data_IF_260464532500
#
_entry.id   IF_260464532500
#
_cell.length_a   1.000
_cell.length_b   1.000
_cell.length_c   1.000
_cell.angle_alpha   90.00
_cell.angle_beta   90.00
_cell.angle_gamma   90.00
#
_symmetry.space_group_name_H-M   'P 1'
#
loop_
_entity.id
_entity.type
_entity.pdbx_description
1 polymer ?
#
# COMPACT_ATOMS: atom_id res chain seq x y z
N UNK A 1 50.21 -57.77 20.55
CA UNK A 1 49.50 -59.13 21.27
C UNK A 1 49.06 -58.29 23.00
N UNK A 2 47.99 -58.80 23.05
CA UNK A 2 47.01 -58.14 24.14
C UNK A 2 45.56 -57.12 23.86
N UNK A 3 44.69 -57.99 23.29
CA UNK A 3 43.14 -57.51 23.51
C UNK A 3 42.72 -56.89 25.30
N UNK A 4 42.14 -56.24 25.52
CA UNK A 4 41.16 -56.15 26.37
C UNK A 4 39.69 -55.23 26.16
N UNK A 5 38.76 -56.05 26.54
CA UNK A 5 37.23 -55.57 25.89
C UNK A 5 37.27 -54.94 27.25
N UNK A 6 36.02 -53.81 26.84
CA UNK A 6 34.74 -53.15 27.34
C UNK A 6 34.70 -52.93 28.80
N UNK A 7 34.24 -51.67 28.48
CA UNK A 7 32.31 -51.15 29.57
C UNK A 7 32.10 -50.46 29.09
N UNK A 8 30.98 -49.66 28.70
CA UNK A 8 29.48 -48.87 28.31
C UNK A 8 29.07 -48.38 29.86
N UNK A 9 28.55 -47.51 30.01
CA UNK A 9 27.75 -47.47 30.99
C UNK A 9 26.27 -46.79 30.30
N UNK A 10 25.19 -46.81 30.22
CA UNK A 10 23.62 -46.67 29.74
C UNK A 10 23.63 -45.53 31.35
N UNK A 11 22.85 -44.54 30.90
CA UNK A 11 21.77 -43.82 32.27
C UNK A 11 21.61 -42.65 31.61
N UNK A 12 19.79 -43.03 31.63
CA UNK A 12 18.87 -41.93 31.34
C UNK A 12 18.60 -41.25 32.45
N UNK A 13 19.01 -40.26 32.12
CA UNK A 13 17.98 -38.89 32.83
C UNK A 13 16.97 -37.68 32.43
N UNK A 14 15.89 -38.28 32.18
CA UNK A 14 14.63 -37.38 31.57
C UNK A 14 14.44 -36.91 32.80
N UNK A 15 14.26 -35.19 32.87
CA UNK A 15 13.49 -34.64 34.01
C UNK A 15 11.79 -34.88 33.89
N UNK A 16 11.85 -35.07 35.29
CA UNK A 16 10.04 -35.06 35.35
C UNK A 16 9.17 -34.04 35.23
N UNK A 17 7.78 -34.37 34.29
CA UNK A 17 6.63 -33.46 34.60
C UNK A 17 5.83 -33.51 35.78
N UNK A 18 6.07 -32.55 36.72
CA UNK A 18 4.85 -32.45 37.84
C UNK A 18 3.55 -31.57 37.02
N UNK A 19 2.91 -32.62 37.15
CA UNK A 19 0.98 -31.93 36.81
C UNK A 19 0.54 -32.36 37.80
N UNK A 20 -0.44 -31.50 38.27
CA UNK A 20 -1.87 -31.60 38.26
C UNK A 20 -1.47 -31.15 40.18
N UNK A 21 -2.56 -30.48 40.94
CA UNK A 21 -4.14 -30.33 40.43
C UNK A 21 -4.78 -29.74 41.20
N UNK A 22 -5.62 -28.93 40.60
CA UNK A 22 -6.99 -28.25 40.77
C UNK A 22 -7.75 -28.53 42.18
N UNK A 23 -8.80 -27.44 42.50
CA UNK A 23 -9.59 -26.92 43.69
C UNK A 23 -10.68 -26.43 43.18
N UNK A 24 -11.54 -25.59 43.06
CA UNK A 24 -13.02 -25.65 43.00
C UNK A 24 -13.04 -25.07 44.30
N UNK A 25 -13.86 -24.10 44.59
CA UNK A 25 -15.38 -23.75 44.77
C UNK A 25 -15.65 -22.25 45.01
N UNK A 26 -16.98 -21.21 44.78
CA UNK A 26 -18.12 -21.96 44.33
C UNK A 26 -19.04 -20.65 45.22
N UNK A 27 -19.93 -19.86 44.64
CA UNK A 27 -20.80 -19.32 44.80
C UNK A 27 -20.11 -17.61 45.17
N UNK A 28 -21.06 -16.79 43.81
CA UNK A 28 -22.82 -16.66 44.33
C UNK A 28 -23.26 -14.88 44.15
N UNK A 29 -23.88 -13.97 43.41
CA UNK A 29 -25.19 -13.09 43.67
C UNK A 29 -25.01 -12.78 42.28
N UNK A 30 -26.70 -12.36 42.43
CA UNK A 30 -27.60 -11.99 40.98
C UNK A 30 -27.64 -10.93 41.74
N UNK A 31 -28.41 -9.90 40.45
CA UNK A 31 -29.25 -8.85 40.81
C UNK A 31 -28.00 -7.24 40.44
N UNK A 32 -28.87 -5.97 40.32
CA UNK A 32 -30.13 -5.94 39.21
C UNK A 32 -30.38 -4.88 37.95
N UNK A 33 -31.18 -4.80 37.56
CA UNK A 33 -31.65 -3.33 36.38
C UNK A 33 -32.23 -2.52 37.53
N UNK A 34 -32.14 -1.45 36.77
CA UNK A 34 -33.81 -0.80 36.92
C UNK A 34 -34.56 -0.68 35.72
N UNK A 35 -36.33 -0.81 35.55
CA UNK A 35 -37.07 -0.52 34.95
C UNK A 35 -37.58 1.24 35.19
N UNK A 36 -38.58 1.69 34.51
CA UNK A 36 -39.27 1.99 34.60
C UNK A 36 -39.06 4.12 35.11
N UNK A 37 -39.47 4.93 34.52
CA UNK A 37 -41.26 5.20 34.22
C UNK A 37 -41.33 6.29 33.30
N UNK A 38 -42.20 6.05 32.33
CA UNK A 38 -43.35 7.32 31.87
C UNK A 38 -44.28 7.80 32.67
N UNK A 39 -44.87 8.90 32.47
CA UNK A 39 -45.93 9.57 31.79
C UNK A 39 -46.50 10.89 31.29
N UNK A 40 -47.20 10.52 29.79
CA UNK A 40 -48.46 11.31 29.95
C UNK A 40 -48.71 13.13 29.95
N UNK A 41 -48.77 13.62 28.87
CA UNK A 41 -49.09 14.92 28.38
C UNK A 41 -49.89 15.18 27.45
N UNK A 42 -51.42 14.88 27.07
CA UNK A 42 -51.57 15.35 25.89
C UNK A 42 -52.85 16.47 26.45
N UNK A 43 -52.68 17.42 25.71
CA UNK A 43 -54.12 18.66 25.35
C UNK A 43 -53.97 19.46 24.93
N UNK A 44 -54.16 19.86 23.39
CA UNK A 44 -55.15 20.81 23.33
C UNK A 44 -55.72 21.04 21.88
N UNK A 45 -56.85 20.81 21.49
CA UNK A 45 -57.51 20.72 20.08
C UNK A 45 -57.67 22.33 19.89
N UNK A 46 -57.53 22.65 19.00
CA UNK A 46 -58.67 23.68 18.00
C UNK A 46 -58.80 23.66 16.48
N UNK A 47 -59.62 23.12 16.49
CA UNK A 47 -60.21 23.26 15.17
C UNK A 47 -60.94 24.51 14.87
N UNK A 48 -60.84 25.31 13.66
CA UNK A 48 -61.05 26.12 12.47
C UNK A 48 -61.43 25.59 11.67
N UNK A 49 -62.42 25.65 11.05
CA UNK A 49 -63.02 25.18 9.25
C UNK A 49 -63.67 26.38 8.87
N UNK A 50 -63.37 26.65 8.19
CA UNK A 50 -64.12 27.71 6.76
C UNK A 50 -63.27 26.89 5.70
N UNK A 51 -64.55 26.41 4.97
CA UNK A 51 -65.02 26.05 3.65
C UNK A 51 -65.18 27.19 3.34
N UNK A 52 -64.79 27.25 1.45
CA UNK A 52 -65.51 27.31 0.37
C UNK A 52 -64.41 27.96 -0.96
N UNK A 53 -64.76 27.33 -1.85
CA UNK A 53 -64.76 27.94 -3.47
C UNK A 53 -63.56 28.16 -4.55
N UNK A 54 -63.79 27.78 -5.73
CA UNK A 54 -62.75 27.63 -6.80
C UNK A 54 -63.05 29.21 -7.45
N UNK A 55 -62.07 29.74 -8.66
CA UNK A 55 -61.68 28.33 -9.53
C UNK A 55 -60.50 29.18 -10.14
N UNK A 56 -60.00 28.75 -11.35
CA UNK A 56 -58.73 28.44 -12.19
C UNK A 56 -58.92 29.22 -13.44
N UNK A 57 -58.59 30.15 -13.27
CA UNK A 57 -58.25 31.48 -14.70
C UNK A 57 -56.90 30.83 -15.87
N UNK A 58 -57.64 29.91 -16.66
CA UNK A 58 -56.59 29.49 -17.71
C UNK A 58 -55.87 30.80 -18.07
N UNK A 59 -54.15 31.39 -18.19
CA UNK A 59 -53.85 32.55 -19.33
C UNK A 59 -53.58 31.13 -20.76
N UNK A 60 -54.55 32.20 -21.67
CA UNK A 60 -54.11 31.68 -22.93
C UNK A 60 -52.86 32.85 -23.88
N UNK A 61 -51.58 31.81 -23.42
CA UNK A 61 -50.38 32.43 -24.74
C UNK A 61 -51.08 32.55 -26.17
N UNK A 62 -50.68 33.79 -26.54
CA UNK A 62 -51.01 34.12 -28.02
C UNK A 62 -49.19 33.57 -28.61
N UNK A 63 -49.21 32.87 -29.89
CA UNK A 63 -48.05 32.90 -29.98
C UNK A 63 -47.89 33.91 -31.22
N UNK A 64 -46.79 35.03 -31.35
CA UNK A 64 -46.39 35.85 -31.65
C UNK A 64 -45.51 35.04 -32.80
N UNK A 65 -45.81 35.36 -34.19
CA UNK A 65 -45.39 35.09 -35.42
C UNK A 65 -43.77 35.51 -35.56
N UNK A 66 -42.51 35.19 -34.97
CA UNK A 66 -41.40 35.67 -35.11
C UNK A 66 -41.17 35.67 -37.05
N UNK A 67 -41.48 36.43 -37.72
CA UNK A 67 -41.30 36.69 -38.72
C UNK A 67 -39.37 36.84 -39.35
N UNK A 68 -38.59 35.95 -39.18
CA UNK A 68 -37.05 36.55 -39.48
C UNK A 68 -36.76 36.73 -40.31
N UNK A 69 -36.06 37.58 -41.00
CA UNK A 69 -35.95 38.33 -41.66
C UNK A 69 -34.47 37.90 -41.85
N UNK A 70 -34.14 37.24 -42.67
CA UNK A 70 -33.03 37.04 -43.22
C UNK A 70 -32.09 38.26 -43.20
N UNK A 71 -30.74 38.78 -42.86
CA UNK A 71 -30.28 39.90 -43.54
C UNK A 71 -29.31 39.37 -44.40
N UNK A 72 -29.08 39.86 -45.79
CA UNK A 72 -27.92 39.65 -46.43
C UNK A 72 -26.80 39.38 -46.19
N UNK A 73 -25.57 38.34 -46.01
CA UNK A 73 -24.61 38.49 -45.28
C UNK A 73 -23.66 39.62 -45.59
N UNK A 74 -22.42 40.20 -45.27
CA UNK A 74 -21.76 41.21 -45.39
C UNK A 74 -20.80 40.67 -46.25
N UNK A 75 -20.07 41.81 -47.15
CA UNK A 75 -18.74 41.25 -47.86
C UNK A 75 -18.14 40.71 -47.41
N UNK A 76 -17.27 40.74 -46.05
CA UNK A 76 -16.32 40.38 -45.77
C UNK A 76 -16.65 38.90 -45.44
N UNK A 77 -17.82 38.71 -44.66
CA UNK A 77 -18.53 37.25 -44.75
C UNK A 77 -18.84 36.44 -45.84
N UNK A 78 -19.20 37.34 -47.24
CA UNK A 78 -18.97 36.48 -48.19
C UNK A 78 -17.44 36.40 -49.07
N UNK A 79 -16.67 36.93 -48.45
CA UNK A 79 -15.08 36.78 -48.94
C UNK A 79 -14.56 35.63 -48.49
N UNK A 80 -14.86 35.47 -46.84
CA UNK A 80 -14.56 34.36 -46.77
C UNK A 80 -15.03 32.78 -46.92
N UNK A 81 -16.22 33.23 -47.10
CA UNK A 81 -16.80 32.29 -47.50
C UNK A 81 -16.80 31.64 -48.94
N UNK A 82 -16.13 32.68 -49.75
CA UNK A 82 -15.60 32.10 -50.91
C UNK A 82 -13.92 30.98 -51.17
N UNK A 83 -13.53 31.91 -49.68
CA UNK A 83 -12.27 31.37 -49.36
C UNK A 83 -12.44 29.88 -49.03
N UNK A 84 -12.69 29.82 -47.66
CA UNK A 84 -13.03 28.49 -47.10
C UNK A 84 -14.38 27.02 -47.92
N UNK A 85 -15.26 27.50 -48.68
CA UNK A 85 -16.31 26.85 -49.16
C UNK A 85 -15.21 26.32 -50.30
N UNK A 86 -14.48 26.07 -51.28
CA UNK A 86 -14.05 25.47 -52.46
C UNK A 86 -13.42 24.20 -51.09
N UNK A 87 -12.83 24.67 -50.82
CA UNK A 87 -12.08 23.24 -49.87
C UNK A 87 -12.98 22.77 -48.76
N UNK A 88 -14.06 23.38 -48.48
CA UNK A 88 -15.15 22.34 -47.66
C UNK A 88 -15.95 21.37 -48.61
N UNK A 89 -15.96 21.83 -49.95
CA UNK A 89 -16.85 21.27 -50.99
C UNK A 89 -15.73 20.05 -51.80
N UNK A 90 -14.40 19.99 -51.79
CA UNK A 90 -13.94 18.84 -52.12
C UNK A 90 -13.32 17.84 -50.75
N UNK A 91 -13.85 18.41 -49.91
CA UNK A 91 -13.53 17.49 -48.31
C UNK A 91 -14.53 17.25 -47.85
N UNK A 92 -16.03 17.54 -48.29
CA UNK A 92 -17.11 16.92 -47.43
C UNK A 92 -18.19 16.41 -49.27
N UNK A 93 -18.51 15.47 -49.00
CA UNK A 93 -19.66 15.16 -50.22
C UNK A 93 -20.84 15.70 -49.49
N UNK A 94 -21.34 15.61 -49.16
CA UNK A 94 -23.06 16.18 -48.15
C UNK A 94 -23.39 17.84 -48.34
N UNK A 95 -22.10 18.43 -48.00
CA UNK A 95 -21.70 20.07 -48.22
C UNK A 95 -21.95 20.10 -50.00
N UNK A 96 -21.01 19.29 -50.30
CA UNK A 96 -20.99 19.73 -51.75
C UNK A 96 -22.55 19.01 -52.40
N UNK A 97 -22.92 18.24 -52.44
CA UNK A 97 -24.46 17.68 -52.44
C UNK A 97 -25.59 18.80 -51.74
N UNK A 98 -25.51 19.48 -50.70
CA UNK A 98 -26.43 20.89 -50.82
C UNK A 98 -25.99 22.25 -51.62
N UNK A 99 -24.81 22.29 -51.86
CA UNK A 99 -24.16 23.12 -52.61
C UNK A 99 -24.67 22.99 -54.10
N UNK A 100 -24.73 21.79 -54.65
CA UNK A 100 -24.94 21.44 -56.51
C UNK A 100 -26.65 21.51 -56.24
N UNK A 101 -27.66 21.10 -54.84
CA UNK A 101 -29.05 21.21 -55.03
C UNK A 101 -29.26 22.75 -55.46
N UNK A 102 -28.57 23.79 -54.18
CA UNK A 102 -29.00 25.23 -54.14
C UNK A 102 -28.82 25.86 -55.78
N UNK A 103 -27.47 25.66 -56.43
CA UNK A 103 -27.13 25.65 -57.69
C UNK A 103 -28.06 25.03 -58.87
N UNK A 104 -29.07 24.49 -58.76
CA UNK A 104 -29.68 23.86 -59.47
C UNK A 104 -31.50 23.92 -58.99
N UNK A 105 -31.85 24.97 -58.29
CA UNK A 105 -32.44 25.51 -58.21
C UNK A 105 -33.33 24.53 -56.88
N UNK A 106 -32.98 23.56 -56.40
CA UNK A 106 -34.02 22.85 -55.41
C UNK A 106 -33.48 22.93 -54.44
N UNK A 107 -34.63 22.97 -53.46
CA UNK A 107 -34.37 23.18 -51.96
C UNK A 107 -33.34 22.20 -51.21
N UNK A 108 -32.78 23.08 -50.30
CA UNK A 108 -32.04 22.42 -49.00
C UNK A 108 -31.97 21.00 -49.02
N UNK A 109 -30.68 20.18 -48.58
CA UNK A 109 -31.13 19.12 -48.28
C UNK A 109 -31.52 18.82 -46.46
N UNK A 110 -33.08 18.37 -46.38
CA UNK A 110 -33.38 17.85 -45.02
C UNK A 110 -32.26 17.68 -44.17
N UNK A 111 -32.41 18.58 -43.21
CA UNK A 111 -31.48 18.27 -42.24
C UNK A 111 -30.68 16.68 -41.80
N UNK A 112 -29.97 16.36 -41.55
CA UNK A 112 -29.07 15.17 -41.37
C UNK A 112 -30.34 14.49 -40.22
N UNK A 113 -30.68 13.40 -40.03
CA UNK A 113 -31.60 13.11 -38.91
C UNK A 113 -30.58 13.08 -37.71
N UNK A 114 -30.28 13.60 -36.89
CA UNK A 114 -29.72 13.75 -35.21
C UNK A 114 -28.73 12.22 -35.35
N UNK A 115 -27.46 12.74 -34.90
CA UNK A 115 -27.11 11.25 -35.05
C UNK A 115 -27.26 10.48 -33.97
N UNK A 116 -28.53 9.25 -33.86
CA UNK A 116 -28.82 8.28 -32.62
C UNK A 116 -27.40 8.11 -31.63
N UNK A 117 -27.82 8.45 -30.52
CA UNK A 117 -26.60 8.79 -29.11
C UNK A 117 -25.80 7.52 -29.24
N UNK A 118 -24.91 7.56 -29.92
CA UNK A 118 -23.91 6.57 -29.92
C UNK A 118 -23.63 5.76 -28.13
N UNK A 119 -23.41 4.98 -28.17
CA UNK A 119 -23.55 4.54 -26.68
C UNK A 119 -21.98 4.97 -25.62
N UNK A 120 -22.15 5.77 -25.29
CA UNK A 120 -21.56 6.06 -24.03
C UNK A 120 -20.01 5.27 -24.10
N UNK A 121 -18.19 5.99 -24.03
CA UNK A 121 -17.82 4.62 -23.93
C UNK A 121 -17.65 4.96 -22.27
N UNK A 122 -17.72 3.09 -21.68
CA UNK A 122 -18.05 2.27 -20.50
C UNK A 122 -16.69 2.73 -20.45
N UNK A 123 -16.64 3.50 -19.09
CA UNK A 123 -15.18 3.98 -18.47
C UNK A 123 -13.99 3.12 -18.12
N UNK A 124 -13.45 3.09 -18.71
CA UNK A 124 -11.97 2.23 -18.86
C UNK A 124 -11.59 2.25 -17.62
N UNK A 125 -11.74 0.87 -17.13
CA UNK A 125 -10.91 0.17 -15.39
C UNK A 125 -9.49 1.09 -15.37
N UNK A 126 -9.20 1.32 -14.19
CA UNK A 126 -8.59 2.41 -13.97
C UNK A 126 -6.81 1.36 -14.33
N UNK A 127 -6.20 1.97 -15.29
CA UNK A 127 -4.98 1.61 -15.30
C UNK A 127 -4.32 1.49 -14.09
N UNK A 128 -3.74 0.46 -13.93
CA UNK A 128 -2.90 0.09 -12.19
C UNK A 128 -2.14 1.24 -12.59
N UNK A 129 -2.14 2.11 -11.14
CA UNK A 129 -0.50 2.84 -10.82
C UNK A 129 0.32 2.27 -11.00
N UNK A 130 1.32 2.68 -11.71
CA UNK A 130 2.96 2.07 -11.33
C UNK A 130 2.99 2.27 -9.88
N UNK A 131 3.91 0.75 -9.68
CA UNK A 131 3.99 0.65 -8.04
C UNK A 131 4.75 2.22 -6.94
N UNK A 132 4.31 2.22 -6.69
CA UNK A 132 5.04 3.76 -5.74
C UNK A 132 6.03 3.39 -5.19
N UNK A 133 7.29 3.40 -5.71
CA UNK A 133 8.70 3.29 -4.73
C UNK A 133 8.54 4.51 -3.73
N UNK A 134 8.27 4.39 -2.73
CA UNK A 134 8.54 5.00 -1.44
C UNK A 134 9.84 4.87 -0.75
N UNK A 135 10.46 6.02 -0.84
CA UNK A 135 12.04 5.41 0.25
C UNK A 135 11.40 5.26 1.29
N UNK A 136 12.50 4.28 2.62
CA UNK A 136 11.96 3.51 3.24
C UNK A 136 12.87 4.73 4.19
N UNK A 137 12.12 4.88 5.75
CA UNK A 137 12.42 6.29 6.50
C UNK A 137 14.13 5.75 6.64
N UNK A 138 14.90 7.21 6.69
CA UNK A 138 16.25 7.52 6.89
C UNK A 138 16.42 7.21 8.21
N UNK A 139 15.71 7.86 9.17
CA UNK A 139 15.62 8.14 10.74
C UNK A 139 15.90 7.38 11.64
N UNK A 140 14.53 5.84 11.19
CA UNK A 140 15.06 4.45 11.83
C UNK A 140 16.47 3.87 11.57
N UNK A 141 16.44 4.03 10.36
CA UNK A 141 18.17 3.59 10.04
C UNK A 141 19.13 4.14 10.75
N UNK A 142 19.58 5.78 10.65
CA UNK A 142 20.04 6.48 11.34
C UNK A 142 20.03 6.16 12.66
N UNK A 143 19.06 5.92 13.43
CA UNK A 143 18.74 5.50 15.05
C UNK A 143 19.23 3.81 15.17
N UNK A 144 19.21 3.00 14.12
CA UNK A 144 19.64 1.68 14.19
C UNK A 144 21.34 1.60 14.24
N UNK A 145 21.86 2.74 13.84
CA UNK A 145 23.11 2.83 13.34
C UNK A 145 23.75 3.58 14.66
N UNK A 146 23.16 4.51 15.37
CA UNK A 146 23.21 5.32 16.72
C UNK A 146 23.53 4.19 17.67
N UNK A 147 22.61 3.44 17.94
CA UNK A 147 22.63 2.59 18.66
C UNK A 147 23.63 1.12 18.52
N UNK A 148 24.57 0.89 17.69
CA UNK A 148 25.34 0.01 17.20
C UNK A 148 26.54 0.68 17.81
N UNK A 149 26.86 2.59 17.45
CA UNK A 149 27.53 3.14 18.04
C UNK A 149 27.58 3.02 19.55
N UNK A 150 26.51 3.16 19.93
CA UNK A 150 26.43 3.13 21.42
C UNK A 150 26.87 2.49 22.44
N UNK A 151 26.32 0.89 22.02
CA UNK A 151 26.47 -0.26 22.67
C UNK A 151 27.70 -1.06 21.96
N UNK A 152 28.23 -0.70 21.05
CA UNK A 152 29.72 -1.53 20.46
C UNK A 152 30.75 -0.85 19.80
N UNK A 153 30.53 0.68 19.64
CA UNK A 153 31.53 1.10 19.06
C UNK A 153 31.89 1.11 17.31
N UNK A 154 30.70 0.60 16.70
CA UNK A 154 30.75 -0.28 15.41
C UNK A 154 30.94 1.21 14.50
N UNK A 155 30.51 2.32 14.68
CA UNK A 155 31.13 3.18 13.29
C UNK A 155 32.74 3.75 13.54
N UNK A 156 33.58 3.76 14.58
CA UNK A 156 34.31 3.72 15.12
C UNK A 156 35.66 2.71 14.82
N UNK A 157 34.95 1.42 14.77
CA UNK A 157 35.57 0.50 14.32
C UNK A 157 35.78 -0.01 13.06
N UNK A 158 34.98 0.59 12.24
CA UNK A 158 35.10 0.37 10.88
C UNK A 158 35.37 1.94 10.03
N UNK A 159 35.58 2.96 10.77
CA UNK A 159 36.78 4.10 10.20
C UNK A 159 37.74 3.85 11.13
N UNK A 160 38.74 3.33 12.11
CA UNK A 160 39.66 2.86 12.01
C UNK A 160 40.70 2.26 11.14
N UNK A 161 41.96 2.48 10.71
CA UNK A 161 43.25 2.05 9.95
C UNK A 161 43.08 0.54 10.70
N UNK A 162 42.72 -0.38 10.59
CA UNK A 162 43.26 -1.65 11.09
C UNK A 162 44.37 -2.63 10.61
N UNK A 163 45.17 -2.03 9.51
CA UNK A 163 46.61 -2.24 8.27
C UNK A 163 47.03 -2.81 9.71
N UNK A 164 47.78 -1.62 10.37
CA UNK A 164 49.12 -1.92 11.39
C UNK A 164 48.74 -2.72 12.43
N UNK A 165 47.90 -3.17 12.92
CA UNK A 165 47.54 -4.06 13.97
C UNK A 165 47.42 -5.46 14.05
N UNK A 166 47.75 -6.27 14.59
CA UNK A 166 48.10 -7.57 14.55
C UNK A 166 46.49 -8.57 15.20
N UNK A 167 46.62 -9.56 14.38
CA UNK A 167 45.13 -10.19 14.81
C UNK A 167 44.94 -10.74 16.20
N UNK A 168 46.00 -10.96 16.85
CA UNK A 168 45.82 -10.03 18.52
C UNK A 168 44.76 -9.20 18.80
N UNK A 169 45.32 -7.98 18.53
CA UNK A 169 44.94 -6.85 18.93
C UNK A 169 43.88 -7.11 17.99
N UNK A 170 43.38 -6.91 16.70
CA UNK A 170 42.18 -7.34 16.37
C UNK A 170 41.40 -7.67 16.78
N UNK A 171 41.43 -9.24 17.02
CA UNK A 171 40.72 -9.99 17.28
C UNK A 171 40.38 -9.61 19.12
N UNK A 172 40.89 -8.61 19.55
CA UNK A 172 40.68 -8.38 21.07
C UNK A 172 39.26 -7.26 20.73
N UNK A 173 39.82 -6.39 20.17
CA UNK A 173 39.14 -5.18 19.87
C UNK A 173 37.39 -5.96 19.12
N UNK A 174 37.74 -6.94 18.12
CA UNK A 174 36.16 -7.16 17.59
C UNK A 174 35.79 -8.24 18.07
N UNK A 175 36.04 -8.57 19.87
CA UNK A 175 35.12 -9.29 20.54
C UNK A 175 34.49 -8.23 21.29
N UNK A 176 35.06 -7.24 21.86
CA UNK A 176 34.33 -6.45 22.68
C UNK A 176 33.25 -5.44 21.56
N UNK A 177 33.34 -5.20 20.02
CA UNK A 177 32.47 -4.72 19.39
C UNK A 177 31.21 -5.41 18.94
N UNK A 178 31.75 -7.00 19.01
CA UNK A 178 30.25 -7.66 18.67
C UNK A 178 29.55 -8.24 20.01
N UNK A 179 30.33 -8.54 21.21
CA UNK A 179 29.35 -8.33 22.46
C UNK A 179 28.38 -7.09 22.37
N UNK A 180 28.98 -6.01 22.21
CA UNK A 180 28.04 -4.36 21.74
C UNK A 180 26.98 -4.46 20.94
N UNK A 181 27.36 -4.76 19.92
CA UNK A 181 26.27 -5.45 18.08
C UNK A 181 25.33 -6.33 18.98
N UNK A 182 25.75 -7.25 19.67
CA UNK A 182 24.98 -8.51 20.07
C UNK A 182 23.90 -7.95 21.14
N UNK A 183 24.34 -7.18 21.89
CA UNK A 183 23.86 -6.95 23.09
C UNK A 183 22.51 -6.23 22.25
N UNK A 184 22.84 -4.78 21.40
CA UNK A 184 22.17 -3.72 20.81
C UNK A 184 20.76 -4.28 19.88
N UNK A 185 21.04 -5.79 19.21
CA UNK A 185 20.53 -6.50 18.60
C UNK A 185 19.59 -7.32 19.47
N UNK A 186 19.70 -8.16 20.29
CA UNK A 186 18.92 -9.05 21.66
C UNK A 186 18.42 -8.01 21.95
N UNK A 187 17.96 -6.62 22.67
CA UNK A 187 17.07 -5.90 23.13
C UNK A 187 16.02 -5.56 22.67
N UNK A 188 16.70 -4.95 20.96
CA UNK A 188 15.54 -4.13 20.25
C UNK A 188 14.94 -5.85 19.00
N UNK A 189 15.35 -6.18 19.17
CA UNK A 189 14.97 -6.69 18.04
C UNK A 189 14.88 -8.98 18.65
N UNK A 190 13.83 -9.77 18.29
CA UNK A 190 13.41 -10.71 18.13
C UNK A 190 13.88 -11.52 16.79
N UNK A 191 14.83 -12.15 16.57
CA UNK A 191 15.35 -13.01 15.65
C UNK A 191 14.88 -14.64 15.52
N UNK A 192 14.56 -14.97 14.76
CA UNK A 192 14.11 -16.68 14.50
C UNK A 192 15.21 -16.91 12.89
N UNK A 193 15.22 -18.31 12.84
CA UNK A 193 15.34 -18.46 11.76
C UNK A 193 14.26 -19.10 10.35
N UNK A 194 14.79 -18.52 9.11
CA UNK A 194 13.71 -18.47 8.19
C UNK A 194 13.45 -19.94 8.00
N UNK A 195 14.31 -20.94 8.02
CA UNK A 195 14.34 -22.36 7.86
C UNK A 195 14.46 -22.90 8.96
N UNK A 196 13.87 -23.86 9.51
CA UNK A 196 13.67 -24.49 10.66
C UNK A 196 14.64 -25.56 10.84
N UNK A 197 14.50 -25.97 9.85
CA UNK A 197 15.86 -27.24 9.40
C UNK A 197 17.13 -27.12 9.66
N UNK A 198 18.09 -28.20 9.63
CA UNK A 198 19.35 -27.91 10.66
C UNK A 198 20.31 -27.40 9.01
N UNK A 199 21.05 -26.84 9.54
CA UNK A 199 22.72 -26.26 8.97
C UNK A 199 22.71 -27.49 8.03
N UNK A 200 23.75 -27.90 6.53
CA UNK A 200 24.17 -29.03 5.91
C UNK A 200 22.84 -30.07 5.91
N UNK A 201 21.57 -30.11 6.08
CA UNK A 201 20.54 -31.11 6.23
C UNK A 201 20.34 -30.77 4.52
N UNK A 202 19.26 -31.93 4.02
CA UNK A 202 19.08 -32.26 2.53
C UNK A 202 17.33 -31.43 2.67
N UNK A 203 17.13 -30.80 1.76
CA UNK A 203 16.42 -29.93 1.84
C UNK A 203 15.65 -29.97 0.44
N UNK A 204 14.19 -30.05 0.29
CA UNK A 204 13.49 -29.92 -1.18
C UNK A 204 12.51 -28.35 -0.87
N UNK A 205 12.79 -27.54 -2.19
CA UNK A 205 12.38 -26.35 -2.25
C UNK A 205 11.31 -26.51 -3.10
N UNK A 206 9.95 -26.37 -3.04
CA UNK A 206 9.07 -26.44 -3.11
C UNK A 206 8.74 -25.32 -4.75
N UNK A 207 8.03 -25.56 -5.81
CA UNK A 207 7.51 -25.51 -6.67
C UNK A 207 6.38 -24.23 -5.95
N UNK A 208 6.69 -22.90 -6.36
CA UNK A 208 6.10 -21.72 -5.99
C UNK A 208 6.70 -21.05 -4.84
N UNK A 209 7.63 -21.51 -4.20
CA UNK A 209 8.65 -21.09 -3.19
C UNK A 209 8.75 -19.50 -3.17
N UNK A 210 9.05 -18.63 -2.32
CA UNK A 210 9.00 -17.36 -1.75
C UNK A 210 10.24 -16.90 -2.08
N UNK A 211 10.73 -16.42 -2.84
CA UNK A 211 12.22 -15.52 -3.60
C UNK A 211 12.75 -15.01 -2.59
N UNK A 212 11.58 -14.13 -1.81
CA UNK A 212 12.46 -13.16 -0.64
C UNK A 212 12.77 -13.99 0.25
N UNK A 213 12.84 -14.76 0.94
CA UNK A 213 12.83 -15.75 2.21
C UNK A 213 13.99 -17.18 1.50
N UNK A 214 13.80 -17.53 0.66
CA UNK A 214 14.91 -18.51 -0.33
C UNK A 214 15.53 -18.24 -1.57
N UNK A 215 16.99 -18.34 -1.23
CA UNK A 215 17.70 -17.98 -2.51
C UNK A 215 18.09 -18.91 -2.52
N UNK A 216 18.14 -19.77 -3.93
CA UNK A 216 18.74 -20.98 -4.59
C UNK A 216 20.32 -20.08 -5.28
N UNK A 217 21.32 -21.33 -5.02
CA UNK A 217 22.71 -21.12 -5.30
C UNK A 217 23.16 -22.18 -5.85
N UNK A 218 24.28 -22.20 -6.72
CA UNK A 218 24.73 -22.98 -7.32
C UNK A 218 24.06 -23.23 -8.64
N UNK A 219 24.59 -24.53 -9.40
CA UNK A 219 23.74 -24.72 -10.75
C UNK A 219 22.19 -24.74 -10.94
N UNK A 220 21.66 -23.99 -11.09
CA UNK A 220 20.05 -24.15 -10.35
C UNK A 220 19.52 -24.59 -12.65
N UNK A 221 19.44 -25.43 -12.65
CA UNK A 221 18.85 -26.46 -13.88
C UNK A 221 17.30 -26.97 -14.05
N UNK A 222 16.72 -26.61 -14.90
CA UNK A 222 15.15 -27.29 -14.59
C UNK A 222 14.24 -26.50 -13.69
N UNK A 223 12.85 -27.24 -13.26
CA UNK A 223 12.25 -26.78 -12.73
C UNK A 223 11.58 -27.38 -11.22
N UNK A 224 11.24 -26.56 -10.08
CA UNK A 224 10.84 -27.18 -8.89
C UNK A 224 10.03 -28.01 -9.08
N UNK A 225 10.12 -29.24 -8.00
CA UNK A 225 10.72 -28.70 -7.06
C UNK A 225 12.43 -28.85 -7.23
N UNK A 226 13.20 -28.42 -6.13
CA UNK A 226 14.58 -28.59 -6.29
C UNK A 226 14.77 -29.16 -4.66
N UNK A 227 16.19 -29.87 -4.99
CA UNK A 227 16.86 -30.70 -3.99
C UNK A 227 18.22 -30.23 -4.00
N UNK A 228 18.57 -29.65 -2.68
CA UNK A 228 19.65 -29.08 -2.24
C UNK A 228 20.10 -29.07 -0.81
N UNK A 229 21.53 -28.81 -0.45
CA UNK A 229 21.51 -29.05 1.08
C UNK A 229 21.62 -27.43 1.62
N UNK A 230 20.69 -27.37 3.16
CA UNK A 230 20.62 -25.84 3.41
C UNK A 230 21.90 -25.71 3.61
N UNK A 231 22.62 -24.33 3.33
CA UNK A 231 23.83 -24.04 3.48
C UNK A 231 24.22 -22.76 4.89
N UNK A 232 22.59 -22.16 5.19
CA UNK A 232 22.11 -21.15 6.24
C UNK A 232 20.91 -20.96 6.32
N UNK A 233 20.18 -21.17 7.89
CA UNK A 233 18.92 -20.81 7.52
C UNK A 233 18.17 -19.70 7.18
N UNK A 234 19.23 -18.52 7.40
CA UNK A 234 18.56 -17.27 7.26
C UNK A 234 17.99 -16.86 8.50
N UNK A 235 18.28 -15.45 8.72
CA UNK A 235 17.21 -15.04 10.09
C UNK A 235 16.12 -13.57 9.34
N UNK A 236 15.16 -14.15 10.03
CA UNK A 236 13.71 -13.21 10.14
C UNK A 236 13.54 -12.64 11.61
N UNK A 237 13.35 -10.90 11.48
CA UNK A 237 12.37 -10.05 12.94
C UNK A 237 11.42 -10.92 12.68
N UNK A 238 11.55 -11.34 13.87
CA UNK A 238 9.40 -11.67 14.43
C UNK A 238 9.02 -10.46 15.55
N UNK A 239 9.96 -9.94 16.23
CA UNK A 239 9.90 -8.49 16.52
C UNK A 239 11.21 -7.45 16.34
N UNK A 240 10.51 -6.49 16.00
CA UNK A 240 11.74 -4.96 15.95
C UNK A 240 11.02 -4.08 16.85
N UNK A 241 11.32 -3.55 17.84
CA UNK A 241 11.29 -2.13 18.70
C UNK A 241 12.71 -1.25 19.12
N UNK A 242 12.48 -0.19 18.16
CA UNK A 242 13.35 0.79 18.20
C UNK A 242 13.02 2.19 19.72
N UNK A 243 13.96 2.32 20.62
CA UNK A 243 13.67 3.50 20.69
C UNK A 243 12.86 4.48 20.69
N UNK A 244 12.02 5.42 21.11
CA UNK A 244 11.37 6.38 20.52
C UNK A 244 11.68 7.79 20.40
N UNK A 245 11.92 8.30 19.47
CA UNK A 245 12.60 9.48 18.88
C UNK A 245 11.85 10.71 19.94
N UNK A 246 12.43 11.25 20.60
CA UNK A 246 11.99 12.68 21.10
C UNK A 246 12.38 13.85 19.67
N UNK A 247 11.49 15.14 19.85
CA UNK A 247 11.60 16.01 18.73
C UNK A 247 13.19 16.20 19.06
N UNK A 248 13.67 16.96 20.22
CA UNK A 248 15.23 17.47 20.30
C UNK A 248 15.91 16.65 19.69
N UNK A 249 15.91 15.36 19.83
CA UNK A 249 16.68 14.78 18.87
C UNK A 249 17.33 14.32 17.43
N UNK A 250 18.25 15.27 17.48
CA UNK A 250 19.02 14.97 15.83
C UNK A 250 19.84 13.86 15.46
N UNK A 251 19.02 12.67 15.03
CA UNK A 251 19.04 11.29 14.09
C UNK A 251 20.62 11.48 13.29
N UNK A 252 20.78 12.25 12.57
CA UNK A 252 22.11 12.73 11.92
C UNK A 252 23.29 12.71 12.81
N UNK A 253 23.09 12.95 14.25
CA UNK A 253 24.09 12.88 15.24
C UNK A 253 24.38 11.51 15.51
N UNK A 254 24.99 10.64 15.30
CA UNK A 254 25.17 9.05 15.37
C UNK A 254 25.88 8.96 16.73
N UNK A 255 26.93 10.11 17.47
CA UNK A 255 27.67 10.20 18.55
C UNK A 255 28.10 11.54 18.48
N UNK A 256 27.71 12.12 19.57
CA UNK A 256 27.94 13.21 19.83
C UNK A 256 29.70 13.80 20.04
N UNK A 257 30.35 14.73 20.32
CA UNK A 257 31.88 14.81 20.18
C UNK A 257 31.94 15.11 21.86
N UNK A 258 32.96 14.54 22.53
CA UNK A 258 33.12 14.15 24.02
C UNK A 258 34.46 15.24 23.75
N UNK A 259 34.26 16.06 24.51
CA UNK A 259 35.35 16.73 24.59
C UNK A 259 36.08 17.26 26.63
N UNK A 260 37.09 17.23 26.67
CA UNK A 260 37.39 16.88 28.48
C UNK A 260 38.04 18.44 28.69
N UNK A 261 37.75 19.26 30.00
CA UNK A 261 38.17 20.36 30.26
C UNK A 261 38.77 20.13 31.65
#
# INVERSE_FOLDING_TARGET
MGQFRRARPAGNGAPVYHRAGRVVDGGGRANSLPLGVTPSGAEGFRVVRRRTGRPVGGFRRRPEEIRVSDPKPSFFVRLWIAFVAPWRVLFSADFGAGVQRLMSGAPALPPPEAPKPEPEPEPEPPKPEPPRIERAPVDAALQLLALFQREGRFVDFLEEDVASFSDEEIGAAARVVHEGCRKAVREHFTLAPVKDDEEGTSIEVPKGFDAHTIRLTGNVVGEPPFRGTLQHRGWKATRAELPKLTEEHDVHVIAPAEVEL
#
